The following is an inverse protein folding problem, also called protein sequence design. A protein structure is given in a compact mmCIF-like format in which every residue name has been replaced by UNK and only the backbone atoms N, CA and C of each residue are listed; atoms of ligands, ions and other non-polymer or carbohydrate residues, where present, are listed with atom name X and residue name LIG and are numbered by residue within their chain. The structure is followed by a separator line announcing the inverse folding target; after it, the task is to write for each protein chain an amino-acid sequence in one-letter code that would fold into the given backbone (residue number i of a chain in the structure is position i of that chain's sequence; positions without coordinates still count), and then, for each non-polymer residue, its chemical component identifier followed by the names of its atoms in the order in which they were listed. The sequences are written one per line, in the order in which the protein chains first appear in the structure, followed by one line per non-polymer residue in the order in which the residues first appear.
data_IF_747821105707
#
_entry.id   IF_747821105707
#
_cell.length_a   1.000
_cell.length_b   1.000
_cell.length_c   1.000
_cell.angle_alpha   90.00
_cell.angle_beta   90.00
_cell.angle_gamma   90.00
#
_symmetry.space_group_name_H-M   'P 1'
#
loop_
_entity.id
_entity.type
_entity.pdbx_description
1 polymer ?
#
# COMPACT_ATOMS: atom_id res chain seq x y z
N UNK A 1 -6.09 -19.33 -10.56
CA UNK A 1 -4.60 -19.71 -10.86
C UNK A 1 -4.22 -20.81 -10.76
N UNK A 2 -5.60 -21.67 -9.65
CA UNK A 2 -5.16 -23.45 -8.98
C UNK A 2 -5.40 -24.27 -10.63
N UNK A 3 -7.15 -23.68 -10.75
CA UNK A 3 -7.22 -24.68 -12.30
C UNK A 3 -6.43 -24.46 -13.60
N UNK A 4 -5.87 -22.89 -13.59
CA UNK A 4 -5.47 -22.80 -14.53
C UNK A 4 -3.76 -23.76 -14.82
N UNK A 5 -3.18 -23.85 -13.95
CA UNK A 5 -1.87 -25.00 -13.39
C UNK A 5 -2.68 -25.82 -13.34
N UNK A 6 -3.53 -26.51 -13.13
CA UNK A 6 -3.68 -28.29 -13.43
C UNK A 6 -3.80 -28.39 -14.90
N UNK A 7 -4.42 -27.11 -15.84
CA UNK A 7 -5.06 -27.62 -16.91
C UNK A 7 -3.29 -27.24 -18.18
N UNK A 8 -1.90 -26.62 -16.96
CA UNK A 8 -0.63 -26.50 -17.98
C UNK A 8 -0.90 -24.75 -18.64
N UNK A 9 -2.16 -24.77 -18.42
CA UNK A 9 -2.46 -22.99 -18.78
C UNK A 9 -1.60 -22.11 -18.49
N UNK A 10 -0.74 -21.76 -17.05
CA UNK A 10 -0.17 -21.34 -16.32
C UNK A 10 1.62 -22.34 -15.62
N UNK A 11 2.19 -21.96 -16.11
CA UNK A 11 3.44 -22.14 -15.94
C UNK A 11 3.74 -21.47 -14.10
N UNK A 12 3.71 -21.99 -13.45
CA UNK A 12 3.45 -21.43 -12.15
C UNK A 12 5.09 -22.25 -11.55
N UNK A 13 5.75 -20.92 -11.25
CA UNK A 13 7.46 -21.46 -10.87
C UNK A 13 7.14 -21.92 -9.34
N UNK A 14 6.04 -21.88 -8.52
CA UNK A 14 5.47 -22.04 -7.25
C UNK A 14 4.38 -22.89 -6.59
N UNK A 15 3.65 -23.48 -8.01
CA UNK A 15 3.29 -24.76 -7.64
C UNK A 15 2.96 -25.65 -8.92
N UNK A 16 3.06 -26.94 -8.11
CA UNK A 16 2.74 -27.94 -9.00
C UNK A 16 1.22 -28.74 -8.96
N UNK A 17 1.01 -28.86 -10.18
CA UNK A 17 -0.22 -29.22 -10.77
C UNK A 17 -0.35 -30.64 -10.07
N UNK A 18 -1.91 -31.21 -9.44
CA UNK A 18 -2.07 -32.16 -8.53
C UNK A 18 -2.70 -32.89 -10.00
N UNK A 19 -2.54 -34.25 -9.44
CA UNK A 19 -3.66 -35.23 -10.00
C UNK A 19 -4.95 -35.17 -10.26
N UNK A 20 -5.54 -34.20 -10.12
CA UNK A 20 -7.46 -34.08 -9.80
C UNK A 20 -7.46 -32.76 -9.20
N UNK A 21 -8.38 -32.09 -10.06
CA UNK A 21 -8.95 -31.04 -9.67
C UNK A 21 -9.52 -30.67 -8.54
N UNK A 22 -9.83 -31.88 -8.01
CA UNK A 22 -10.24 -32.09 -6.02
C UNK A 22 -9.57 -31.86 -5.19
N UNK A 23 -7.98 -33.00 -5.59
CA UNK A 23 -7.14 -32.20 -4.82
C UNK A 23 -6.62 -31.12 -4.97
N UNK A 24 -6.46 -30.40 -5.71
CA UNK A 24 -5.90 -28.95 -6.30
C UNK A 24 -6.78 -27.73 -5.37
N UNK A 25 -8.06 -28.10 -5.73
CA UNK A 25 -9.22 -27.65 -4.79
C UNK A 25 -8.45 -27.63 -3.13
N UNK A 26 -8.87 -28.67 -2.95
CA UNK A 26 -8.56 -28.81 -1.45
C UNK A 26 -6.97 -28.32 -1.14
N UNK A 27 -5.86 -28.65 -1.49
CA UNK A 27 -4.48 -27.44 -1.17
C UNK A 27 -5.21 -26.44 -1.43
N UNK A 28 -6.04 -25.80 -1.94
CA UNK A 28 -6.03 -24.36 -2.22
C UNK A 28 -6.84 -23.60 -0.80
N UNK A 29 -7.52 -24.88 -0.21
CA UNK A 29 -8.59 -24.67 0.83
C UNK A 29 -7.58 -24.52 1.90
N UNK A 30 -6.74 -25.53 2.07
CA UNK A 30 -5.31 -25.47 3.37
C UNK A 30 -4.70 -24.34 3.47
N UNK A 31 -4.46 -24.07 1.67
CA UNK A 31 -3.76 -22.69 1.67
C UNK A 31 -4.38 -21.32 2.59
N UNK A 32 -5.69 -21.31 2.67
CA UNK A 32 -6.79 -20.51 2.88
C UNK A 32 -6.83 -20.28 4.53
N UNK A 33 -7.03 -21.49 4.93
CA UNK A 33 -6.95 -21.94 6.39
C UNK A 33 -5.51 -21.33 7.03
N UNK A 34 -4.41 -21.81 5.96
CA UNK A 34 -2.92 -21.10 6.46
C UNK A 34 -3.12 -19.92 6.69
N UNK A 35 -3.66 -19.64 6.10
CA UNK A 35 -3.66 -17.93 5.71
C UNK A 35 -4.25 -16.66 6.72
N UNK A 36 -5.63 -17.54 6.96
CA UNK A 36 -6.16 -17.25 7.85
C UNK A 36 -5.55 -17.61 9.55
N UNK A 37 -5.27 -18.55 9.69
CA UNK A 37 -4.35 -18.55 11.00
C UNK A 37 -3.00 -17.94 11.28
N UNK A 38 -2.46 -17.36 10.34
CA UNK A 38 -1.16 -16.72 10.33
C UNK A 38 -1.87 -15.01 10.60
N UNK A 39 -2.89 -14.70 10.45
CA UNK A 39 -3.34 -13.41 10.52
C UNK A 39 -3.60 -12.94 11.99
N UNK A 40 -3.58 -14.25 12.81
CA UNK A 40 -3.15 -13.94 13.88
C UNK A 40 -1.80 -13.71 14.91
N UNK A 41 -1.11 -14.09 13.75
CA UNK A 41 0.32 -13.95 14.50
C UNK A 41 1.06 -12.27 13.85
N UNK A 42 1.17 -11.97 15.56
CA UNK A 42 1.22 -10.98 15.66
C UNK A 42 3.20 -10.35 15.34
N UNK A 43 3.69 -11.65 15.76
CA UNK A 43 5.66 -11.71 15.28
C UNK A 43 5.63 -11.50 13.87
N UNK A 44 6.71 -11.23 13.39
CA UNK A 44 7.44 -10.41 12.13
C UNK A 44 7.71 -11.92 11.26
N UNK A 45 7.48 -12.71 11.60
CA UNK A 45 7.88 -14.61 11.49
C UNK A 45 7.19 -15.16 9.94
N UNK A 46 7.99 -15.41 9.22
CA UNK A 46 7.82 -16.10 8.19
C UNK A 46 6.44 -16.07 7.51
N UNK A 47 5.57 -14.74 7.46
CA UNK A 47 4.25 -15.43 6.62
C UNK A 47 4.35 -16.32 5.45
N UNK A 48 3.33 -17.36 5.63
CA UNK A 48 3.09 -18.27 4.07
C UNK A 48 3.39 -17.80 3.11
N UNK A 49 4.34 -17.89 1.76
CA UNK A 49 4.47 -17.55 0.69
C UNK A 49 3.32 -18.26 -0.08
N UNK A 50 2.23 -17.85 -0.49
CA UNK A 50 0.85 -18.66 -1.02
C UNK A 50 1.82 -19.11 -2.82
N UNK A 51 1.63 -20.49 -2.76
CA UNK A 51 2.02 -21.03 -4.23
C UNK A 51 1.27 -20.53 -5.64
N UNK A 52 0.24 -20.19 -5.20
CA UNK A 52 -0.59 -19.92 -6.81
C UNK A 52 -0.35 -18.09 -6.57
N UNK A 53 -0.39 -18.05 -5.44
CA UNK A 53 -0.40 -15.71 -5.28
C UNK A 53 0.65 -15.50 -4.53
N UNK A 54 1.66 -15.45 -4.85
CA UNK A 54 3.11 -14.90 -3.70
C UNK A 54 2.52 -13.57 -3.48
N UNK A 55 1.45 -12.43 -3.90
CA UNK A 55 0.79 -11.29 -3.14
C UNK A 55 -0.06 -11.32 -2.32
N UNK A 56 -0.72 -12.43 -1.55
CA UNK A 56 -1.39 -12.90 -0.79
C UNK A 56 -0.87 -12.48 0.52
N UNK A 57 0.48 -12.73 0.70
CA UNK A 57 1.15 -12.75 2.41
C UNK A 57 0.95 -11.55 2.68
N UNK A 58 0.24 -10.56 2.12
CA UNK A 58 0.36 -9.09 2.83
C UNK A 58 -0.95 -9.40 3.60
N UNK A 59 -2.27 -9.91 3.46
CA UNK A 59 -3.62 -10.20 3.92
C UNK A 59 -3.40 -10.39 5.45
N UNK A 60 -2.45 -11.49 5.74
CA UNK A 60 -2.51 -11.46 7.79
C UNK A 60 -1.34 -10.57 8.13
N UNK A 61 -0.69 -10.12 7.28
CA UNK A 61 -0.02 -8.40 8.29
C UNK A 61 -1.19 -7.36 7.69
N UNK A 62 -1.49 -7.21 7.09
CA UNK A 62 -2.75 -5.97 6.75
C UNK A 62 -3.95 -6.53 8.07
N UNK A 63 -4.86 -7.18 8.18
CA UNK A 63 -5.39 -7.45 9.09
C UNK A 63 -4.94 -7.75 10.56
N UNK A 64 -3.67 -7.98 11.08
CA UNK A 64 -3.01 -7.98 12.29
C UNK A 64 -2.71 -6.93 12.60
N UNK A 65 -2.17 -5.98 11.45
CA UNK A 65 -2.06 -4.70 12.20
C UNK A 65 -2.81 -3.94 11.95
N UNK A 66 -4.01 -4.11 11.52
CA UNK A 66 -5.07 -3.19 11.44
C UNK A 66 -5.87 -3.58 12.71
N UNK A 67 -5.85 -4.71 13.13
CA UNK A 67 -6.65 -5.00 14.33
C UNK A 67 -5.21 -4.35 15.91
N UNK A 68 -4.14 -4.07 15.72
CA UNK A 68 -3.01 -2.69 16.44
C UNK A 68 -3.57 -1.77 16.40
N UNK A 69 -3.61 -1.52 15.38
CA UNK A 69 -3.97 -0.20 14.88
C UNK A 69 -5.36 0.39 15.72
N UNK A 70 -6.42 -0.55 15.51
CA UNK A 70 -7.65 -0.56 16.11
C UNK A 70 -8.02 -0.18 18.14
N UNK A 71 -7.09 -1.58 18.44
CA UNK A 71 -6.16 -1.32 19.49
C UNK A 71 -5.90 0.06 20.18
N UNK A 72 -5.16 0.48 19.66
CA UNK A 72 -3.93 1.42 20.08
C UNK A 72 -5.41 3.03 19.80
N UNK A 73 -5.97 3.14 18.84
CA UNK A 73 -6.78 3.77 18.23
C UNK A 73 -8.24 3.78 19.63
N UNK A 74 -8.59 2.33 19.78
CA UNK A 74 -9.27 2.93 21.64
C UNK A 74 -8.89 3.15 22.73
N UNK A 75 -7.61 2.28 23.17
CA UNK A 75 -6.63 2.72 24.16
C UNK A 75 -6.44 4.06 24.27
N UNK A 76 -6.19 5.14 22.88
CA UNK A 76 -5.95 6.58 23.27
C UNK A 76 -6.95 7.25 22.76
N UNK A 77 -8.49 6.80 22.52
CA UNK A 77 -9.51 7.80 22.14
C UNK A 77 -9.57 9.11 23.92
N UNK A 78 -9.41 8.07 25.09
CA UNK A 78 -9.93 9.25 25.74
C UNK A 78 -8.34 9.76 26.22
N UNK A 79 -7.51 10.24 25.59
CA UNK A 79 -6.46 10.70 26.10
C UNK A 79 -6.57 12.37 25.71
N UNK A 80 -5.87 12.99 26.01
CA UNK A 80 -5.43 14.69 25.72
C UNK A 80 -4.85 14.51 24.79
N UNK A 81 -4.81 15.38 23.60
CA UNK A 81 -4.24 15.15 22.53
C UNK A 81 -2.44 14.72 22.07
N UNK A 82 -2.08 16.19 23.55
CA UNK A 82 -0.96 16.43 23.47
C UNK A 82 0.00 14.70 24.13
N UNK A 83 -0.84 14.23 25.21
CA UNK A 83 -0.14 12.79 25.98
C UNK A 83 -0.61 11.87 24.79
N UNK A 84 -1.60 11.69 23.96
CA UNK A 84 -2.12 10.98 23.45
C UNK A 84 -0.71 10.76 21.70
N UNK A 85 -0.82 11.73 21.24
CA UNK A 85 0.68 12.09 20.51
C UNK A 85 2.13 11.55 21.26
N UNK A 86 2.22 12.17 22.32
CA UNK A 86 3.12 11.48 22.98
C UNK A 86 3.82 9.35 23.42
N UNK A 87 2.27 9.05 23.45
CA UNK A 87 2.10 7.89 24.00
C UNK A 87 2.12 7.00 22.47
N UNK A 88 1.60 7.86 21.42
CA UNK A 88 1.63 7.19 20.17
C UNK A 88 2.84 7.07 19.50
N UNK A 89 3.96 7.90 19.76
CA UNK A 89 5.08 7.89 19.38
C UNK A 89 5.93 6.86 19.76
N UNK A 90 5.84 7.11 21.38
CA UNK A 90 6.12 6.28 22.71
C UNK A 90 6.03 4.75 21.81
N UNK A 91 5.08 4.14 21.78
CA UNK A 91 4.12 2.73 21.07
C UNK A 91 5.26 2.75 19.86
N UNK A 92 5.47 3.10 19.17
CA UNK A 92 5.68 2.91 17.38
C UNK A 92 7.31 3.05 17.72
N UNK A 93 8.11 3.79 18.54
CA UNK A 93 9.25 3.14 19.26
C UNK A 93 9.66 2.22 19.69
N UNK A 94 8.44 1.95 20.40
CA UNK A 94 9.05 0.62 20.77
C UNK A 94 9.20 -0.54 20.54
N UNK A 95 7.93 0.07 19.09
CA UNK A 95 7.56 -1.55 18.17
C UNK A 95 8.75 -1.60 17.07
N UNK A 96 9.27 -0.17 16.71
CA UNK A 96 10.97 0.09 15.96
C UNK A 96 11.89 -1.02 16.81
N UNK A 97 11.82 -0.73 17.85
CA UNK A 97 13.07 -1.02 18.98
C UNK A 97 13.47 -2.71 18.93
N UNK A 98 11.35 -3.41 18.90
CA UNK A 98 11.41 -4.60 19.25
C UNK A 98 11.55 -5.26 17.81
N UNK A 99 11.67 -4.39 16.47
CA UNK A 99 11.92 -5.02 14.94
C UNK A 99 10.66 -5.45 14.29
N UNK A 100 9.53 -4.44 15.33
CA UNK A 100 8.23 -4.76 14.43
C UNK A 100 7.84 -4.14 13.36
N UNK A 101 8.57 -3.58 12.28
CA UNK A 101 8.52 -2.82 11.50
C UNK A 101 6.96 -2.82 10.73
N UNK A 102 6.30 -3.74 10.55
CA UNK A 102 4.83 -3.53 9.81
C UNK A 102 3.93 -2.51 11.08
N UNK A 103 3.90 -2.87 12.81
CA UNK A 103 3.55 -2.07 13.44
C UNK A 103 3.62 -1.01 13.24
N UNK A 104 5.24 -0.50 13.49
CA UNK A 104 5.87 1.00 12.86
C UNK A 104 5.40 1.76 11.77
N UNK A 105 4.79 1.17 10.46
CA UNK A 105 4.73 1.56 9.24
C UNK A 105 2.99 2.08 10.00
N UNK A 106 1.96 1.06 10.31
CA UNK A 106 0.75 1.19 10.70
C UNK A 106 0.41 2.44 11.58
N UNK A 107 1.46 2.55 12.79
CA UNK A 107 1.21 3.33 14.21
C UNK A 107 1.87 4.84 13.31
N UNK A 108 3.18 4.99 12.98
CA UNK A 108 3.45 6.05 11.96
C UNK A 108 2.23 6.99 10.87
N UNK A 109 1.70 6.00 10.54
CA UNK A 109 0.62 6.21 9.27
C UNK A 109 -0.51 7.13 10.25
N UNK A 110 -1.01 6.60 11.70
CA UNK A 110 -2.03 6.96 12.49
C UNK A 110 -1.43 8.41 13.18
N UNK A 111 -0.21 8.30 13.87
CA UNK A 111 0.98 9.55 14.11
C UNK A 111 0.71 11.11 12.94
N UNK A 112 1.12 10.64 11.60
CA UNK A 112 0.67 11.21 10.44
C UNK A 112 -0.32 12.02 10.60
N UNK A 113 -1.28 11.07 10.33
CA UNK A 113 -2.89 11.32 9.95
C UNK A 113 -3.46 12.42 11.78
N UNK A 114 -3.04 11.99 12.90
CA UNK A 114 -3.37 12.30 13.78
C UNK A 114 -2.77 14.45 14.02
N UNK A 115 -1.04 14.71 13.31
CA UNK A 115 -0.43 15.80 13.54
C UNK A 115 -1.28 16.62 12.07
N UNK A 116 -1.67 15.72 11.28
CA UNK A 116 -2.61 16.86 10.09
C UNK A 116 -3.92 17.09 10.86
N UNK A 117 -4.61 16.51 10.97
CA UNK A 117 -5.42 16.71 11.26
C UNK A 117 -5.57 17.85 12.46
N UNK A 118 -4.15 18.12 13.31
CA UNK A 118 -4.08 19.04 14.48
C UNK A 118 -3.47 20.53 13.55
N UNK A 119 -3.19 20.30 12.56
CA UNK A 119 -2.93 21.56 11.65
C UNK A 119 -3.99 21.46 10.96
N UNK A 120 -5.01 21.13 10.57
CA UNK A 120 -6.33 21.68 9.84
C UNK A 120 -7.03 22.13 10.78
N UNK A 121 -7.64 21.87 12.18
CA UNK A 121 -7.92 22.20 13.18
C UNK A 121 -7.52 23.70 13.45
N UNK A 122 -6.44 24.08 13.50
CA UNK A 122 -5.08 25.16 13.86
C UNK A 122 -5.47 26.22 12.77
N UNK A 123 -5.73 25.73 11.20
CA UNK A 123 -6.40 26.94 10.65
C UNK A 123 -7.06 26.94 10.13
N UNK A 124 -8.27 26.26 10.92
CA UNK A 124 -10.00 26.86 10.86
C UNK A 124 -10.15 27.44 12.04
N UNK A 125 -10.56 28.68 11.70
CA UNK A 125 -11.42 29.93 12.59
C UNK A 125 -12.77 29.09 13.20
N UNK A 126 -12.74 29.63 14.97
CA UNK A 126 -13.70 29.05 15.62
C UNK A 126 -14.91 29.23 15.16
N UNK A 127 -15.57 27.90 14.15
CA UNK A 127 -16.99 28.38 13.43
C UNK A 127 -17.80 26.72 14.13
N UNK A 128 -18.18 26.91 15.47
CA UNK A 128 -19.15 25.93 15.84
C UNK A 128 -19.65 25.03 14.80
N UNK A 129 -19.18 23.42 14.78
CA UNK A 129 -20.37 23.18 13.97
C UNK A 129 -20.31 21.39 14.64
N UNK A 130 -20.86 20.39 14.77
CA UNK A 130 -20.82 19.24 15.10
C UNK A 130 -20.18 18.37 13.99
N UNK A 131 -19.67 17.38 14.23
CA UNK A 131 -18.73 16.19 13.55
C UNK A 131 -19.56 16.16 12.70
N UNK A 132 -18.87 16.17 11.49
CA UNK A 132 -19.64 15.83 9.95
C UNK A 132 -18.50 15.77 9.17
N UNK A 133 -18.07 14.29 8.60
CA UNK A 133 -16.78 14.11 7.93
C UNK A 133 -17.16 15.13 6.96
N UNK A 134 -15.87 15.68 6.65
CA UNK A 134 -15.17 16.73 5.73
C UNK A 134 -15.76 16.43 4.34
N UNK A 135 -17.38 17.17 3.98
CA UNK A 135 -17.93 17.01 2.49
C UNK A 135 -16.96 17.60 1.55
N UNK A 136 -16.09 16.81 0.64
CA UNK A 136 -15.26 17.27 0.38
C UNK A 136 -16.09 18.31 -1.37
N UNK A 137 -16.21 19.49 -1.07
CA UNK A 137 -16.40 20.45 -1.68
C UNK A 137 -15.90 20.75 -2.81
N UNK A 138 -15.81 20.11 -4.03
CA UNK A 138 -15.19 20.23 -5.15
C UNK A 138 -15.11 21.41 -6.04
N UNK A 139 -16.25 22.51 -5.41
CA UNK A 139 -16.83 23.37 -6.01
C UNK A 139 -16.17 25.29 -5.54
N UNK A 140 -15.02 25.34 -4.01
CA UNK A 140 -14.64 26.07 -3.78
C UNK A 140 -13.59 26.46 -4.68
N UNK A 141 -13.49 27.11 -5.36
CA UNK A 141 -12.68 27.74 -6.59
C UNK A 141 -11.57 28.80 -5.55
N UNK A 142 -10.24 28.44 -5.83
CA UNK A 142 -8.79 29.47 -4.75
C UNK A 142 -9.86 30.78 -4.63
N UNK A 143 -9.90 31.39 -4.13
CA UNK A 143 -9.91 33.14 -4.20
C UNK A 143 -8.73 33.30 -4.53
N UNK A 144 -8.34 33.98 -5.21
CA UNK A 144 -7.05 34.63 -5.61
C UNK A 144 -6.38 35.07 -4.05
N UNK A 145 -5.57 34.48 -3.76
CA UNK A 145 -4.56 35.13 -2.64
C UNK A 145 -3.26 35.21 -3.99
N UNK A 146 -3.13 36.60 -3.94
CA UNK A 146 -1.90 36.73 -4.71
C UNK A 146 -1.00 36.82 -3.81
N UNK A 147 -0.04 36.27 -4.43
CA UNK A 147 0.91 35.33 -3.45
C UNK A 147 2.14 36.10 -3.81
N UNK A 148 2.40 37.20 -2.54
CA UNK A 148 3.75 37.18 -1.69
C UNK A 148 4.47 36.06 -0.74
N UNK A 149 4.57 35.26 -2.16
CA UNK A 149 5.11 33.85 -1.42
C UNK A 149 6.21 34.09 -0.02
N UNK A 150 5.91 34.63 0.82
CA UNK A 150 7.47 34.60 1.86
C UNK A 150 8.69 33.12 1.77
N UNK A 151 9.30 34.09 1.69
CA UNK A 151 11.07 32.87 1.62
C UNK A 151 10.89 31.78 2.65
N UNK A 152 10.02 32.04 3.99
CA UNK A 152 10.00 30.87 4.48
C UNK A 152 9.10 30.09 4.26
N UNK A 153 7.58 30.28 3.86
CA UNK A 153 6.79 29.56 2.89
C UNK A 153 7.51 28.43 1.37
N UNK A 154 8.51 29.00 0.85
CA UNK A 154 9.66 28.53 0.29
C UNK A 154 10.09 27.85 0.34
N UNK A 155 11.23 27.85 0.79
CA UNK A 155 11.70 26.57 2.12
C UNK A 155 10.93 25.82 2.87
N UNK A 156 9.84 26.01 3.22
CA UNK A 156 9.24 24.66 3.38
C UNK A 156 8.82 23.84 2.18
N UNK A 157 8.12 24.65 1.15
CA UNK A 157 8.21 23.80 0.36
C UNK A 157 9.22 22.66 -0.62
N UNK A 158 10.35 23.36 -0.58
CA UNK A 158 11.95 23.12 -0.69
C UNK A 158 12.17 21.71 0.12
N UNK A 159 11.76 22.22 1.20
CA UNK A 159 12.22 20.55 2.66
C UNK A 159 11.21 19.04 1.66
N UNK A 160 9.76 19.82 2.09
CA UNK A 160 9.05 18.59 1.15
C UNK A 160 9.06 17.97 0.02
N UNK A 161 9.38 18.81 -1.09
CA UNK A 161 10.14 18.02 -2.25
C UNK A 161 11.16 17.69 -2.14
N UNK A 162 12.11 17.70 -1.45
CA UNK A 162 13.53 17.04 -0.87
C UNK A 162 12.87 15.67 -0.07
N UNK A 163 12.43 16.02 0.61
CA UNK A 163 11.60 14.78 1.22
C UNK A 163 11.25 13.74 0.26
N UNK A 164 10.22 13.71 -0.56
CA UNK A 164 9.78 13.40 -1.52
C UNK A 164 10.57 12.44 -2.37
N UNK A 165 11.53 13.43 -2.96
CA UNK A 165 13.27 12.81 -3.75
C UNK A 165 13.55 11.81 -2.99
N UNK A 166 13.83 12.33 -1.72
CA UNK A 166 14.91 10.99 -0.71
C UNK A 166 13.93 10.06 -0.38
N UNK A 167 12.76 9.84 -0.46
CA UNK A 167 11.48 9.14 0.41
C UNK A 167 11.82 7.76 -1.07
N UNK A 168 11.31 8.67 -2.28
CA UNK A 168 11.21 7.88 -3.85
C UNK A 168 12.59 7.40 -3.95
N UNK A 169 14.06 7.75 -3.39
CA UNK A 169 15.17 7.17 -4.09
C UNK A 169 15.84 5.97 -3.26
N UNK A 170 15.22 6.02 -1.63
CA UNK A 170 14.97 4.80 -0.91
C UNK A 170 14.26 4.07 -0.88
N UNK A 171 12.66 4.17 -1.62
CA UNK A 171 11.74 3.05 -2.11
C UNK A 171 12.29 2.96 -3.22
N UNK A 172 13.71 3.26 -4.02
CA UNK A 172 13.89 2.59 -5.22
C UNK A 172 15.29 1.42 -5.26
N UNK A 173 15.01 0.93 -4.03
CA UNK A 173 15.78 0.08 -3.54
C UNK A 173 15.75 -1.06 -4.75
N UNK A 174 16.84 -1.54 -4.58
CA UNK A 174 17.38 -3.15 -5.22
C UNK A 174 17.62 -3.86 -4.63
N UNK A 175 17.39 -4.87 -5.28
CA UNK A 175 17.72 -6.58 -4.68
C UNK A 175 18.99 -6.96 -5.04
N UNK A 176 19.35 -6.36 -6.32
CA UNK A 176 20.65 -6.81 -7.12
C UNK A 176 21.53 -5.62 -7.31
N UNK A 177 22.98 -6.01 -7.35
CA UNK A 177 24.09 -4.39 -7.29
C UNK A 177 23.62 -3.56 -6.45
N UNK A 178 23.60 -3.75 -5.24
CA UNK A 178 23.48 -2.38 -4.89
C UNK A 178 24.74 -1.93 -4.12
N UNK A 179 25.90 -2.71 -4.72
CA UNK A 179 26.85 -2.18 -4.50
C UNK A 179 27.58 -1.24 -5.42
N UNK A 180 26.78 -1.35 -6.57
CA UNK A 180 26.63 -0.08 -7.99
C UNK A 180 26.05 1.38 -7.33
N UNK A 181 25.39 1.69 -6.50
CA UNK A 181 25.00 2.40 -6.10
C UNK A 181 24.95 2.98 -5.10
N UNK A 182 25.62 3.96 -5.11
CA UNK A 182 26.94 4.55 -3.91
C UNK A 182 26.05 4.81 -2.97
N UNK A 183 24.78 5.61 -3.20
CA UNK A 183 23.93 6.26 -2.40
C UNK A 183 23.08 4.79 -1.09
N UNK A 184 22.73 3.82 -1.97
CA UNK A 184 21.99 2.62 -1.15
C UNK A 184 23.20 1.76 -0.39
N UNK A 185 24.35 1.81 -1.44
CA UNK A 185 25.37 1.09 -0.72
C UNK A 185 25.77 1.65 0.90
N UNK A 186 25.72 3.24 1.29
CA UNK A 186 25.82 3.54 2.40
C UNK A 186 24.67 3.56 3.13
N UNK A 187 23.64 3.26 2.45
CA UNK A 187 22.90 3.01 3.99
C UNK A 187 22.74 1.84 3.62
N UNK A 188 23.19 0.91 3.24
CA UNK A 188 22.84 -0.83 3.82
C UNK A 188 24.54 -1.16 4.57
N UNK A 189 25.45 -0.32 4.55
CA UNK A 189 26.38 -0.48 5.07
C UNK A 189 26.32 0.60 6.59
N UNK A 190 25.25 0.92 6.81
CA UNK A 190 24.74 1.87 8.04
C UNK A 190 23.29 1.39 8.63
N UNK A 191 23.01 0.07 7.96
CA UNK A 191 21.47 -0.46 8.52
C UNK A 191 21.55 -0.88 10.26
N UNK A 192 21.03 -0.37 11.33
CA UNK A 192 21.13 -0.56 12.45
C UNK A 192 20.79 -2.24 12.30
N UNK A 193 21.71 -3.58 13.63
CA UNK A 193 21.76 -4.83 13.96
C UNK A 193 20.00 -4.33 14.85
N UNK A 194 19.28 -5.37 14.71
CA UNK A 194 18.76 -6.72 13.90
C UNK A 194 18.46 -7.03 12.77
N UNK A 195 18.23 -5.30 12.42
CA UNK A 195 17.14 -4.95 11.32
C UNK A 195 17.99 -5.97 9.88
N UNK A 196 17.43 -6.50 8.86
CA UNK A 196 17.55 -6.85 7.53
C UNK A 196 17.24 -5.55 6.91
N UNK A 197 18.80 -4.92 6.31
CA UNK A 197 18.66 -3.42 5.90
C UNK A 197 17.65 -2.74 5.31
N UNK A 198 17.14 -3.69 3.74
CA UNK A 198 16.00 -3.34 3.25
C UNK A 198 14.50 -2.77 3.82
N UNK A 199 14.28 -3.17 4.77
CA UNK A 199 12.83 -3.26 5.39
C UNK A 199 12.56 -1.75 6.37
N UNK A 200 13.78 -1.32 6.79
CA UNK A 200 13.94 -0.50 7.54
C UNK A 200 14.00 1.24 6.82
N UNK A 201 14.51 0.95 5.52
CA UNK A 201 14.83 2.06 4.44
C UNK A 201 13.15 2.39 3.64
N UNK A 202 12.57 1.02 3.47
CA UNK A 202 11.64 1.30 2.83
C UNK A 202 10.46 1.59 4.07
N UNK A 203 10.41 1.60 5.15
CA UNK A 203 9.71 2.41 6.09
C UNK A 203 10.06 3.30 6.38
N UNK A 204 11.49 3.90 6.25
CA UNK A 204 11.71 5.33 6.27
C UNK A 204 11.57 6.20 5.08
N UNK A 205 11.39 5.72 3.88
CA UNK A 205 10.71 5.74 2.83
C UNK A 205 9.37 6.39 2.48
N UNK A 206 8.41 5.11 2.91
CA UNK A 206 7.03 4.76 3.32
C UNK A 206 6.57 6.44 3.84
N UNK A 207 6.91 6.95 4.88
CA UNK A 207 7.12 7.96 6.06
C UNK A 207 7.10 9.42 5.43
N UNK A 208 8.24 9.12 4.38
CA UNK A 208 8.90 10.71 3.72
C UNK A 208 7.85 10.91 3.01
N UNK A 209 7.45 9.57 2.10
CA UNK A 209 6.52 9.70 1.08
C UNK A 209 5.17 10.40 1.50
N UNK A 210 4.53 9.69 2.14
CA UNK A 210 3.13 9.87 2.79
C UNK A 210 3.48 11.34 3.70
N UNK A 211 3.90 11.77 4.60
CA UNK A 211 4.10 12.74 4.96
C UNK A 211 4.63 14.26 4.40
N UNK A 212 4.64 14.07 3.19
CA UNK A 212 5.27 15.48 1.90
C UNK A 212 3.70 14.89 1.35
N UNK A 213 2.98 13.85 1.01
CA UNK A 213 1.98 14.23 0.74
C UNK A 213 0.65 14.94 1.32
N UNK A 214 0.99 14.66 2.40
CA UNK A 214 -0.17 15.93 3.12
C UNK A 214 0.48 16.66 3.15
N UNK A 215 1.50 17.56 2.73
CA UNK A 215 1.90 19.01 3.19
C UNK A 215 1.57 19.86 1.50
N UNK A 216 2.10 18.69 0.36
CA UNK A 216 2.24 19.42 -1.02
C UNK A 216 0.90 19.29 -1.32
N UNK A 217 0.14 20.58 -1.88
CA UNK A 217 -0.96 20.38 -2.14
C UNK A 217 -0.52 20.24 -4.14
N UNK A 218 0.05 20.52 -4.26
CA UNK A 218 0.51 19.94 -5.90
C UNK A 218 0.07 18.36 -5.94
N UNK A 219 1.15 17.52 -5.21
CA UNK A 219 0.58 16.10 -4.96
C UNK A 219 -0.90 15.59 -4.76
N UNK A 220 -1.14 16.33 -3.68
CA UNK A 220 -3.02 16.13 -3.43
C UNK A 220 -3.85 16.76 -4.49
N UNK A 221 -3.41 17.41 -5.48
CA UNK A 221 -4.08 17.52 -6.57
C UNK A 221 -3.95 16.34 -7.52
N UNK A 222 -2.86 15.92 -7.68
CA UNK A 222 -2.64 14.37 -8.73
C UNK A 222 -3.80 13.37 -8.26
N UNK A 223 -3.75 13.40 -6.84
CA UNK A 223 -4.30 11.90 -5.89
C UNK A 223 -5.92 12.15 -6.07
N UNK A 224 -6.57 13.79 -5.96
CA UNK A 224 -7.94 13.81 -6.32
C UNK A 224 -8.66 14.13 -7.75
N UNK A 225 -7.59 13.27 -8.55
CA UNK A 225 -8.16 13.58 -10.32
C UNK A 225 -9.23 11.75 -10.33
N UNK A 226 -9.68 12.60 -11.15
CA UNK A 226 -11.18 11.12 -10.75
C UNK A 226 -10.43 10.05 -11.80
N UNK A 227 -8.91 9.91 -12.66
CA UNK A 227 -8.46 8.92 -12.66
C UNK A 227 -8.04 8.23 -11.44
N UNK A 228 -7.61 9.14 -10.52
CA UNK A 228 -6.16 8.63 -9.22
C UNK A 228 -7.89 8.04 -8.06
N UNK A 229 -8.70 8.45 -8.17
CA UNK A 229 -9.79 8.51 -7.15
C UNK A 229 -10.45 6.92 -8.22
N UNK A 230 -10.67 6.68 -9.37
CA UNK A 230 -10.76 4.93 -9.84
C UNK A 230 -9.62 4.17 -9.75
N UNK A 231 -8.93 4.55 -9.54
CA UNK A 231 -7.40 3.55 -9.27
C UNK A 231 -7.13 3.17 -8.26
N UNK A 232 -7.80 4.04 -7.20
CA UNK A 232 -7.85 4.00 -5.81
C UNK A 232 -8.84 2.75 -5.26
N UNK A 233 -9.89 2.95 -6.18
CA UNK A 233 -11.31 2.31 -5.75
C UNK A 233 -10.90 0.70 -6.12
N UNK A 234 -9.98 0.79 -7.18
CA UNK A 234 -9.76 -0.63 -7.35
C UNK A 234 -8.89 -1.32 -7.31
N UNK A 235 -7.94 -0.42 -6.31
CA UNK A 235 -6.47 -1.06 -6.09
C UNK A 235 -6.19 -2.11 -5.26
N UNK A 236 -7.13 -2.30 -4.35
CA UNK A 236 -7.17 -3.86 -3.53
C UNK A 236 -7.48 -5.07 -4.63
N UNK A 237 -8.53 -4.62 -5.74
CA UNK A 237 -8.58 -5.90 -6.25
C UNK A 237 -7.11 -6.00 -7.41
N UNK A 238 -6.84 -4.88 -7.92
CA UNK A 238 -5.48 -4.48 -8.44
C UNK A 238 -4.34 -5.26 -7.75
N UNK A 239 -4.04 -5.21 -6.73
CA UNK A 239 -3.07 -6.17 -5.67
C UNK A 239 -3.53 -7.53 -6.05
N UNK A 240 -4.79 -7.94 -5.66
CA UNK A 240 -4.96 -8.86 -6.19
C UNK A 240 -4.72 -10.11 -7.26
N UNK A 241 -4.95 -9.63 -8.43
CA UNK A 241 -5.59 -10.21 -9.91
C UNK A 241 -4.17 -10.04 -10.71
N UNK A 242 -3.16 -8.77 -10.31
CA UNK A 242 -1.59 -8.05 -10.98
C UNK A 242 -0.95 -9.71 -11.29
N UNK A 243 -0.76 -10.45 -10.01
CA UNK A 243 0.79 -11.59 -10.19
C UNK A 243 -0.88 -12.50 -10.95
N UNK A 244 -1.80 -12.74 -11.23
CA UNK A 244 -1.92 -14.01 -12.14
C UNK A 244 -2.46 -13.19 -13.53
N UNK A 245 -2.41 -12.19 -13.44
CA UNK A 245 -2.30 -11.24 -15.24
C UNK A 245 -0.93 -11.81 -15.64
N UNK A 246 -0.05 -11.11 -15.09
CA UNK A 246 1.53 -11.05 -15.45
C UNK A 246 2.14 -12.70 -15.61
N UNK A 247 1.93 -13.48 -14.55
CA UNK A 247 1.81 -15.22 -15.01
C UNK A 247 1.42 -15.77 -16.01
N UNK A 248 0.31 -15.19 -16.30
CA UNK A 248 -0.49 -15.88 -17.73
C UNK A 248 0.30 -15.13 -19.11
N UNK A 249 0.47 -13.70 -18.77
CA UNK A 249 1.12 -12.93 -20.10
C UNK A 249 2.22 -12.94 -21.10
N UNK A 250 2.62 -12.72 -19.45
CA UNK A 250 4.41 -13.04 -19.36
C UNK A 250 5.17 -13.86 -20.45
N UNK A 251 4.50 -15.07 -20.06
CA UNK A 251 5.76 -16.18 -21.26
C UNK A 251 5.42 -15.96 -22.52
N UNK A 252 3.71 -16.06 -22.65
CA UNK A 252 4.22 -15.38 -24.41
C UNK A 252 4.00 -13.85 -24.71
N UNK A 253 3.77 -13.25 -24.32
CA UNK A 253 3.85 -11.81 -24.79
C UNK A 253 5.47 -11.02 -24.72
N UNK A 254 6.31 -11.28 -23.62
CA UNK A 254 7.59 -11.05 -24.00
C UNK A 254 8.20 -11.38 -24.91
N UNK A 255 8.39 -12.70 -24.89
CA UNK A 255 9.50 -13.09 -26.15
C UNK A 255 9.15 -12.83 -27.35
N UNK A 256 7.56 -12.48 -27.84
CA UNK A 256 7.58 -12.10 -28.90
C UNK A 256 7.44 -10.60 -29.01
N UNK A 257 7.65 -9.68 -27.68
CA UNK A 257 8.02 -8.66 -27.99
C UNK A 257 9.82 -8.20 -28.00
N UNK A 258 10.68 -9.24 -27.45
CA UNK A 258 11.73 -9.21 -27.50
C UNK A 258 12.08 -9.63 -28.83
N UNK A 259 11.59 -10.74 -29.58
CA UNK A 259 11.61 -10.87 -31.01
C UNK A 259 11.45 -9.59 -31.99
N UNK A 260 10.39 -8.69 -31.56
CA UNK A 260 10.12 -7.59 -32.39
C UNK A 260 11.45 -6.01 -31.93
N UNK A 261 11.61 -6.29 -31.01
CA UNK A 261 12.62 -5.14 -30.42
C UNK A 261 13.80 -5.16 -30.65
N UNK A 262 14.50 -6.16 -30.51
CA UNK A 262 15.69 -7.18 -29.83
C UNK A 262 15.61 -7.19 -28.33
N UNK A 263 16.38 -8.21 -27.92
CA UNK A 263 17.20 -8.88 -26.78
C UNK A 263 18.33 -7.89 -26.47
N UNK A 264 19.27 -7.77 -27.09
CA UNK A 264 20.71 -8.00 -26.89
C UNK A 264 20.65 -5.75 -26.67
N UNK A 265 20.27 -5.05 -27.18
CA UNK A 265 20.69 -3.60 -27.03
C UNK A 265 19.47 -3.03 -26.00
N UNK A 266 20.32 -1.82 -25.33
CA UNK A 266 19.27 -1.41 -24.02
C UNK A 266 18.49 -1.11 -24.66
N UNK A 267 17.77 -0.35 -26.29
CA UNK A 267 16.83 0.49 -26.32
C UNK A 267 15.77 -0.69 -26.66
N UNK A 268 16.19 -2.11 -27.52
CA UNK A 268 15.33 -2.99 -27.32
C UNK A 268 14.82 -3.63 -26.24
N UNK A 269 15.56 -3.69 -24.99
CA UNK A 269 14.63 -3.76 -23.46
C UNK A 269 13.83 -2.79 -23.46
N UNK A 270 14.57 -1.81 -23.66
CA UNK A 270 13.48 -0.12 -23.09
C UNK A 270 12.09 -0.61 -23.91
N UNK A 271 12.32 -0.88 -24.84
CA UNK A 271 11.15 -0.73 -25.76
C UNK A 271 9.87 -1.87 -25.94
N UNK A 272 10.50 -3.27 -25.39
CA UNK A 272 10.21 -4.71 -24.79
C UNK A 272 9.73 -4.40 -23.44
N UNK A 273 10.03 -3.35 -22.82
CA UNK A 273 9.75 -2.89 -21.19
C UNK A 273 8.08 -2.45 -21.38
N UNK A 274 8.85 -1.41 -21.86
CA UNK A 274 7.25 -0.27 -22.54
C UNK A 274 5.76 -0.59 -23.26
N UNK A 275 6.42 -1.74 -24.50
CA UNK A 275 5.32 -2.35 -25.10
C UNK A 275 4.54 -3.63 -23.62
N UNK A 276 5.42 -4.16 -23.01
CA UNK A 276 4.99 -4.95 -21.97
C UNK A 276 4.05 -4.11 -21.19
N UNK A 277 4.23 -3.17 -20.59
CA UNK A 277 3.40 -2.39 -19.73
C UNK A 277 2.13 -1.84 -20.88
N UNK A 278 2.45 -1.22 -21.78
CA UNK A 278 1.42 -0.81 -22.50
C UNK A 278 0.18 -2.41 -22.94
N UNK A 279 0.40 -3.24 -23.44
CA UNK A 279 -0.29 -4.12 -23.31
C UNK A 279 -0.96 -4.66 -21.80
N UNK A 280 -0.07 -4.92 -20.95
CA UNK A 280 -0.50 -5.14 -19.73
C UNK A 280 -1.69 -4.63 -18.87
N UNK A 281 -1.12 -3.02 -18.83
CA UNK A 281 -1.66 -2.36 -17.91
C UNK A 281 -2.97 -1.87 -17.83
N UNK A 282 -3.54 -2.24 -19.02
CA UNK A 282 -5.14 -2.24 -20.08
C UNK A 282 -6.04 -3.74 -19.46
N UNK A 283 -5.02 -4.40 -19.48
CA UNK A 283 -5.63 -6.46 -19.23
C UNK A 283 -5.93 -6.08 -17.91
N UNK A 284 -4.94 -5.63 -17.37
CA UNK A 284 -4.61 -5.86 -15.61
C UNK A 284 -5.99 -4.92 -14.94
N UNK A 285 -5.99 -3.45 -15.01
CA UNK A 285 -6.94 -2.41 -15.13
C UNK A 285 -8.37 -3.11 -15.51
N UNK A 286 -8.33 -3.53 -16.73
CA UNK A 286 -9.68 -4.67 -16.42
C UNK A 286 -10.31 -5.42 -16.08
N UNK A 287 -9.16 -6.23 -15.03
CA UNK A 287 -9.30 -7.77 -15.06
C UNK A 287 -9.39 -7.09 -13.16
N UNK A 288 -9.40 -6.57 -12.85
CA UNK A 288 -9.59 -5.41 -11.34
C UNK A 288 -10.62 -5.33 -11.19
N UNK A 289 -10.87 -4.44 -12.24
CA UNK A 289 -12.53 -3.72 -12.32
C UNK A 289 -13.65 -4.55 -12.79
N UNK A 290 -13.30 -6.00 -13.24
CA UNK A 290 -14.38 -6.83 -12.91
C UNK A 290 -14.07 -7.57 -11.87
N UNK A 291 -13.14 -7.80 -11.15
CA UNK A 291 -13.18 -8.37 -9.57
C UNK A 291 -13.39 -7.42 -8.27
N UNK A 292 -13.29 -6.27 -8.54
CA UNK A 292 -13.72 -5.27 -7.80
C UNK A 292 -15.62 -5.04 -7.88
N UNK A 293 -16.22 -5.33 -8.78
CA UNK A 293 -17.39 -5.33 -9.31
C UNK A 293 -18.05 -6.55 -8.35
N UNK A 294 -17.27 -7.76 -8.73
CA UNK A 294 -17.79 -8.68 -8.65
C UNK A 294 -18.00 -9.31 -7.64
N UNK A 295 -16.52 -9.05 -6.64
CA UNK A 295 -16.44 -9.67 -5.86
C UNK A 295 -16.23 -8.55 -4.52
N UNK A 296 -15.46 -7.52 -4.08
CA UNK A 296 -15.02 -6.81 -2.97
C UNK A 296 -16.45 -6.01 -3.42
N UNK A 297 -16.80 -5.54 -3.93
CA UNK A 297 -18.53 -4.40 -3.78
C UNK A 297 -19.23 -5.24 -3.32
N UNK A 298 -19.75 -6.53 -3.78
CA UNK A 298 -20.55 -7.14 -3.19
C UNK A 298 -20.21 -7.67 -1.61
N UNK A 299 -18.78 -8.00 -1.24
CA UNK A 299 -18.42 -8.60 0.10
C UNK A 299 -18.53 -7.36 0.75
N UNK A 300 -18.00 -6.24 0.57
CA UNK A 300 -18.45 -5.00 1.31
C UNK A 300 -19.93 -4.69 1.34
N UNK A 301 -20.96 -4.70 0.61
CA UNK A 301 -22.28 -4.44 0.80
C UNK A 301 -22.51 -5.46 1.92
N UNK A 302 -22.23 -7.16 1.78
CA UNK A 302 -23.07 -7.79 2.63
C UNK A 302 -22.32 -7.94 4.29
N UNK A 303 -21.08 -7.27 4.42
CA UNK A 303 -20.37 -6.83 5.44
C UNK A 303 -21.29 -5.78 6.30
N UNK A 304 -21.51 -4.42 5.30
CA UNK A 304 -22.43 -3.26 5.97
C UNK A 304 -23.54 -3.77 6.44
N UNK A 305 -24.43 -4.81 5.89
CA UNK A 305 -25.36 -5.63 6.13
C UNK A 305 -25.39 -6.09 7.36
N UNK A 306 -24.38 -6.91 7.36
CA UNK A 306 -24.58 -7.79 8.75
C UNK A 306 -24.08 -6.84 9.94
N UNK A 307 -23.20 -6.12 9.78
CA UNK A 307 -23.27 -4.68 10.94
C UNK A 307 -24.48 -4.23 11.28
N UNK A 308 -25.41 -3.66 10.28
CA UNK A 308 -26.83 -3.17 10.72
C UNK A 308 -27.49 -4.24 11.42
N UNK A 309 -27.49 -5.08 11.27
CA UNK A 309 -27.99 -6.37 11.79
C UNK A 309 -27.52 -6.68 13.10
N UNK A 310 -26.34 -6.51 13.45
CA UNK A 310 -25.60 -6.48 14.51
C UNK A 310 -25.39 -5.33 15.69
N UNK A 311 -25.30 -4.72 14.93
CA UNK A 311 -25.68 -3.20 15.68
C UNK A 311 -27.08 -2.94 16.72
N UNK A 312 -27.18 -2.80 17.98
CA UNK A 312 -28.11 -2.20 18.72
C UNK A 312 -28.58 -0.75 18.09
N UNK A 313 -29.71 -0.64 17.48
CA UNK A 313 -30.04 0.55 17.42
C UNK A 313 -30.03 1.77 18.37
N UNK A 314 -29.75 2.78 18.86
CA UNK A 314 -29.69 3.53 19.96
C UNK A 314 -31.06 4.19 19.62
N UNK A 315 -31.99 3.95 20.10
CA UNK A 315 -33.59 4.51 20.24
C UNK A 315 -32.95 5.95 21.37
N UNK A 316 -32.89 6.75 20.11
CA UNK A 316 -32.71 8.16 21.07
C UNK A 316 -33.82 8.73 21.40
#
# INVERSE_FOLDING_TARGET
MAIAVNYGISDSRYAEPHFSICSQLKHVWNICLQLLGASWAINDIDYPQPPYNPALWTIPVEFAQSLILFVAILGLSRCITNIRLLLLAGITAFCFYSGQLYAVEFLGGMFIAEVTLLQDDSLASPVSSPIILPKYNLEEKPKNAECGSTIKQKLVQAFWFANIISGLFIASWTNNHIDEVWGLRFLDAHTPEPYQGQRVWFCLGAFQIVAACTQLRCLQYIFTTPVAIYLGNISYALYLTHNLCLTILEPRVVPWLEHLFGKTTLWGRHFTWLGGLALFLPIIICVADIFWRAVDMPTVKFARWLEEKCVVEKKS
#
